data_IF_222211712951
#
_entry.id   IF_222211712951
#
_cell.length_a   1.000
_cell.length_b   1.000
_cell.length_c   1.000
_cell.angle_alpha   90.00
_cell.angle_beta   90.00
_cell.angle_gamma   90.00
#
_symmetry.space_group_name_H-M   'P 1'
#
loop_
_entity.id
_entity.type
_entity.pdbx_description
1 polymer ?
#
# COMPACT_ATOMS: atom_id res chain seq x y z
N UNK A 1 12.73 16.47 -7.84
CA UNK A 1 11.73 15.42 -8.07
C UNK A 1 12.48 14.22 -7.29
N UNK A 2 11.24 13.62 -6.83
CA UNK A 2 12.27 12.30 -6.70
C UNK A 2 12.95 11.37 -8.07
N UNK A 3 13.78 10.87 -7.53
CA UNK A 3 14.26 10.26 -8.66
C UNK A 3 13.49 8.84 -8.96
N UNK A 4 13.33 8.38 -10.11
CA UNK A 4 12.31 7.72 -10.60
C UNK A 4 13.33 6.65 -11.04
N UNK A 5 12.83 5.32 -11.10
CA UNK A 5 13.59 3.97 -11.14
C UNK A 5 12.93 3.43 -12.13
N UNK A 6 13.32 3.29 -13.45
CA UNK A 6 12.67 2.54 -14.50
C UNK A 6 12.49 0.94 -14.55
N UNK A 7 11.01 0.82 -14.66
CA UNK A 7 10.96 -0.96 -14.75
C UNK A 7 10.31 -1.46 -15.63
N UNK A 8 10.46 -2.55 -16.25
CA UNK A 8 10.08 -3.36 -17.50
C UNK A 8 9.57 -5.16 -17.03
N UNK A 9 8.43 -5.27 -16.74
CA UNK A 9 8.56 -6.56 -16.57
C UNK A 9 7.74 -7.54 -17.39
N UNK A 10 8.29 -8.38 -17.91
CA UNK A 10 7.69 -9.55 -18.82
C UNK A 10 7.20 -10.91 -17.73
N UNK A 11 5.51 -10.81 -18.37
CA UNK A 11 5.28 -11.88 -17.65
C UNK A 11 5.02 -12.93 -18.60
N UNK A 12 4.66 -14.65 -18.33
CA UNK A 12 4.90 -15.55 -18.93
C UNK A 12 3.80 -16.68 -18.52
N UNK A 13 2.85 -17.10 -19.20
CA UNK A 13 1.85 -18.05 -18.50
C UNK A 13 1.04 -18.16 -19.00
N UNK A 14 -0.19 -18.91 -18.21
CA UNK A 14 -1.71 -19.26 -18.40
C UNK A 14 -2.26 -17.81 -19.13
N UNK A 15 -3.54 -18.48 -19.72
CA UNK A 15 -4.12 -17.07 -20.42
C UNK A 15 -4.84 -16.20 -19.47
N UNK A 16 -5.41 -17.30 -18.82
CA UNK A 16 -6.45 -17.22 -17.40
C UNK A 16 -5.71 -15.99 -16.53
N UNK A 17 -4.23 -16.18 -16.31
CA UNK A 17 -3.47 -15.59 -15.22
C UNK A 17 -2.43 -14.18 -15.82
N UNK A 18 -2.62 -14.29 -16.83
CA UNK A 18 -1.96 -12.61 -17.67
C UNK A 18 -3.73 -12.01 -17.87
N UNK A 19 -4.79 -12.68 -18.04
CA UNK A 19 -5.76 -11.73 -17.44
C UNK A 19 -5.94 -11.19 -16.38
N UNK A 20 -5.78 -11.81 -15.47
CA UNK A 20 -5.77 -11.47 -13.74
C UNK A 20 -4.41 -10.17 -13.48
N UNK A 21 -3.40 -10.67 -14.45
CA UNK A 21 -2.21 -9.71 -14.25
C UNK A 21 -2.59 -8.41 -14.95
N UNK A 22 -3.65 -8.21 -16.30
CA UNK A 22 -3.92 -7.18 -17.01
C UNK A 22 -4.89 -6.23 -15.40
N UNK A 23 -5.80 -6.91 -14.85
CA UNK A 23 -6.85 -6.17 -14.05
C UNK A 23 -5.47 -5.52 -12.86
N UNK A 24 -4.79 -6.66 -12.39
CA UNK A 24 -3.84 -5.41 -11.30
C UNK A 24 -3.05 -4.14 -12.06
N UNK A 25 -2.22 -4.34 -13.54
CA UNK A 25 -1.92 -3.28 -13.60
C UNK A 25 -2.82 -2.12 -14.22
N UNK A 26 -4.29 -1.98 -14.57
CA UNK A 26 -5.03 -1.20 -14.65
C UNK A 26 -5.76 -1.01 -13.40
N UNK A 27 -5.58 -1.47 -12.22
CA UNK A 27 -5.87 -1.22 -11.00
C UNK A 27 -7.87 -1.57 -10.71
N UNK A 28 -7.90 -2.52 -11.24
CA UNK A 28 -9.30 -3.34 -11.71
C UNK A 28 -9.33 -4.56 -10.62
N UNK A 29 -8.64 -4.11 -9.51
CA UNK A 29 -8.46 -5.50 -8.23
C UNK A 29 -9.44 -5.15 -7.32
N UNK A 30 -10.21 -5.47 -6.42
CA UNK A 30 -11.01 -4.95 -5.31
C UNK A 30 -10.39 -4.62 -4.29
N UNK A 31 -10.88 -3.42 -3.67
CA UNK A 31 -9.77 -2.70 -3.04
C UNK A 31 -9.81 -3.08 -1.27
N UNK A 32 -10.07 -4.30 -1.20
CA UNK A 32 -10.50 -4.96 0.35
C UNK A 32 -9.23 -4.54 1.35
N UNK A 33 -7.96 -4.19 0.92
CA UNK A 33 -6.86 -3.82 2.07
C UNK A 33 -7.32 -1.74 2.70
N UNK A 34 -7.73 -1.09 1.32
CA UNK A 34 -7.83 -0.05 1.36
C UNK A 34 -9.44 0.28 2.01
N UNK A 35 -10.29 -0.43 1.96
CA UNK A 35 -11.57 -0.49 3.07
C UNK A 35 -11.02 -0.58 4.09
N UNK A 36 -10.38 -1.69 4.54
CA UNK A 36 -10.20 -2.20 5.95
C UNK A 36 -9.08 -0.87 6.73
N UNK A 37 -8.49 -0.47 6.14
CA UNK A 37 -7.56 0.79 6.70
C UNK A 37 -8.80 2.04 6.69
N UNK A 38 -9.71 2.25 5.91
CA UNK A 38 -10.11 3.17 6.37
C UNK A 38 -11.42 3.34 7.69
N UNK A 39 -12.03 1.70 7.49
CA UNK A 39 -12.59 1.36 8.48
C UNK A 39 -11.91 1.42 9.80
N UNK A 40 -10.89 1.05 10.03
CA UNK A 40 -9.74 0.88 10.69
C UNK A 40 -9.62 2.08 11.44
N UNK A 41 -9.19 3.19 10.75
CA UNK A 41 -9.22 4.93 10.92
C UNK A 41 -10.22 4.98 11.95
N UNK A 42 -11.42 4.82 10.98
CA UNK A 42 -12.37 5.29 11.62
C UNK A 42 -12.83 4.60 13.23
N UNK A 43 -12.90 3.34 13.11
CA UNK A 43 -12.65 2.83 14.64
C UNK A 43 -11.87 3.19 15.51
N UNK A 44 -10.16 3.65 15.32
CA UNK A 44 -9.46 4.12 16.25
C UNK A 44 -9.99 5.69 16.71
N UNK A 45 -10.42 6.25 15.56
CA UNK A 45 -11.15 7.53 16.18
C UNK A 45 -12.30 7.66 17.02
N UNK A 46 -13.50 6.88 16.86
CA UNK A 46 -14.81 6.32 17.50
C UNK A 46 -14.25 6.14 19.09
N UNK A 47 -12.87 5.30 18.66
CA UNK A 47 -12.28 4.75 20.31
C UNK A 47 -11.42 5.69 20.69
N UNK A 48 -10.61 6.46 20.22
CA UNK A 48 -10.18 7.66 20.76
C UNK A 48 -11.12 8.81 21.08
N UNK A 49 -12.23 9.34 21.07
CA UNK A 49 -13.27 9.49 21.38
C UNK A 49 -14.41 9.36 22.59
N UNK A 50 -14.16 8.34 22.87
CA UNK A 50 -14.97 7.12 23.94
C UNK A 50 -15.94 6.72 23.54
N UNK A 51 -16.18 7.11 22.02
CA UNK A 51 -17.60 6.54 21.45
C UNK A 51 -17.55 4.84 21.28
N UNK A 52 -16.42 4.03 21.31
CA UNK A 52 -16.71 2.75 21.89
C UNK A 52 -15.41 2.44 22.69
N UNK A 53 -15.48 1.23 23.56
CA UNK A 53 -14.72 0.82 24.59
C UNK A 53 -14.44 -0.45 24.58
N UNK A 54 -13.23 -0.45 25.60
CA UNK A 54 -12.38 -1.43 25.74
C UNK A 54 -13.77 -2.40 26.53
N UNK A 55 -13.87 -3.93 26.30
CA UNK A 55 -14.39 -4.68 27.57
C UNK A 55 -12.82 -5.84 28.24
N UNK A 56 -12.31 -5.59 27.67
CA UNK A 56 -10.93 -6.85 28.53
C UNK A 56 -9.88 -5.36 28.53
N UNK A 57 -8.89 -6.14 29.56
CA UNK A 57 -7.56 -5.43 29.46
C UNK A 57 -6.67 -5.77 28.48
N UNK A 58 -5.84 -5.24 27.47
CA UNK A 58 -4.90 -4.43 26.32
C UNK A 58 -4.12 -3.91 26.61
N UNK A 59 -2.97 -3.94 25.58
CA UNK A 59 -1.39 -3.52 25.91
C UNK A 59 -1.98 -2.04 25.63
N UNK A 60 -2.32 -1.22 26.31
CA UNK A 60 -2.62 0.53 26.61
C UNK A 60 -1.36 1.20 25.75
N UNK A 61 -0.39 1.05 26.30
CA UNK A 61 0.99 1.49 26.10
C UNK A 61 1.21 2.00 24.76
N UNK A 62 0.53 1.06 23.82
CA UNK A 62 0.60 0.96 22.31
C UNK A 62 -0.30 2.71 21.82
N UNK A 63 -1.38 2.43 22.54
CA UNK A 63 -2.34 2.92 22.11
C UNK A 63 -3.07 4.04 22.91
N UNK A 64 -2.58 4.86 23.57
CA UNK A 64 -2.95 5.22 24.91
C UNK A 64 -4.09 5.87 24.74
N UNK A 65 -4.41 6.63 23.73
CA UNK A 65 -5.24 8.06 23.61
C UNK A 65 -6.82 6.84 22.95
N UNK A 66 -6.40 5.62 22.66
CA UNK A 66 -7.56 4.41 22.50
C UNK A 66 -7.97 4.06 23.24
N UNK A 67 -7.25 3.79 24.30
CA UNK A 67 -8.45 3.38 25.76
C UNK A 67 -8.37 4.33 26.77
N UNK A 68 -8.25 5.58 26.71
CA UNK A 68 -8.30 6.28 27.84
C UNK A 68 -9.68 6.71 28.27
N UNK A 69 -10.96 6.24 27.27
CA UNK A 69 -12.24 5.92 27.98
C UNK A 69 -12.46 4.56 29.17
N UNK A 70 -11.44 4.18 28.98
CA UNK A 70 -11.41 2.81 29.73
C UNK A 70 -12.23 1.90 29.52
N UNK A 71 -13.02 0.97 30.50
CA UNK A 71 -13.32 -0.25 30.20
C UNK A 71 -15.21 -0.12 30.08
N UNK A 72 -15.82 -0.43 28.95
CA UNK A 72 -17.25 0.18 28.65
C UNK A 72 -18.12 -1.24 29.29
N UNK A 73 -19.25 -1.21 29.32
CA UNK A 73 -20.29 -2.33 29.12
C UNK A 73 -20.06 -3.49 27.80
N UNK A 74 -20.00 -4.39 28.29
CA UNK A 74 -20.18 -5.53 27.77
C UNK A 74 -21.47 -5.78 26.67
N UNK A 75 -21.21 -5.26 25.57
CA UNK A 75 -21.59 -4.79 24.26
C UNK A 75 -21.51 -5.57 23.36
N UNK A 76 -22.09 -6.11 21.83
CA UNK A 76 -21.39 -6.05 21.02
C UNK A 76 -20.58 -5.24 20.40
N UNK A 77 -21.25 -3.97 20.12
CA UNK A 77 -20.22 -2.84 19.89
C UNK A 77 -18.59 -3.00 20.59
N UNK A 78 -18.63 -3.09 21.64
CA UNK A 78 -17.72 -2.91 22.46
C UNK A 78 -16.92 -3.76 22.48
N UNK A 79 -17.08 -5.32 22.30
CA UNK A 79 -16.83 -7.00 21.96
C UNK A 79 -16.26 -6.72 20.98
N UNK A 80 -16.60 -6.70 19.48
CA UNK A 80 -16.21 -6.27 18.15
C UNK A 80 -14.76 -5.21 18.30
N UNK A 81 -15.36 -3.97 18.64
CA UNK A 81 -13.87 -2.80 18.93
C UNK A 81 -12.60 -3.30 19.52
N UNK A 82 -12.83 -4.25 20.85
CA UNK A 82 -12.20 -4.75 21.68
C UNK A 82 -11.13 -5.93 20.26
N UNK A 83 -11.86 -6.70 20.04
CA UNK A 83 -11.49 -7.31 19.07
C UNK A 83 -10.47 -7.06 17.59
N UNK A 84 -10.77 -6.02 17.35
CA UNK A 84 -10.43 -4.95 16.15
C UNK A 84 -8.98 -4.44 16.69
N UNK A 85 -8.85 -3.98 17.79
CA UNK A 85 -7.88 -3.30 18.61
C UNK A 85 -7.07 -4.47 18.86
N UNK A 86 -7.17 -5.80 19.12
CA UNK A 86 -6.59 -6.55 19.29
C UNK A 86 -5.70 -7.03 17.76
N UNK A 87 -6.12 -7.32 17.07
CA UNK A 87 -5.86 -6.70 15.69
C UNK A 87 -4.73 -6.09 14.94
N UNK A 88 -5.47 -5.04 15.53
CA UNK A 88 -4.09 -3.65 15.21
C UNK A 88 -3.01 -3.53 16.28
N UNK A 89 -3.11 -4.17 17.95
CA UNK A 89 -1.91 -4.00 18.28
C UNK A 89 -1.16 -5.70 17.76
N UNK A 90 -1.64 -6.15 17.30
CA UNK A 90 -0.60 -7.48 16.62
C UNK A 90 -0.36 -7.08 15.33
N UNK A 91 -0.58 -6.47 14.53
CA UNK A 91 -0.17 -6.16 13.24
C UNK A 91 -0.36 -6.90 12.03
N UNK A 92 -1.82 -7.42 12.40
CA UNK A 92 -2.56 -8.55 11.13
C UNK A 92 -1.92 -8.12 9.50
N UNK A 93 -1.29 -8.87 8.96
CA UNK A 93 -1.41 -8.67 7.83
C UNK A 93 -2.75 -8.13 6.93
N UNK A 94 -3.21 -7.55 6.12
CA UNK A 94 -4.29 -7.03 5.15
C UNK A 94 -4.38 -8.09 4.04
N UNK A 95 -4.27 -9.42 4.59
CA UNK A 95 -4.65 -9.71 3.01
C UNK A 95 -6.22 -10.20 3.12
N UNK A 96 -6.77 -11.17 1.65
CA UNK A 96 -8.33 -10.92 1.57
C UNK A 96 -9.08 -11.42 2.66
N UNK A 97 -8.47 -12.56 3.47
CA UNK A 97 -9.18 -13.31 4.83
C UNK A 97 -8.83 -12.42 5.93
N UNK A 98 -8.49 -11.37 6.22
CA UNK A 98 -7.74 -10.59 7.49
C UNK A 98 -9.03 -9.68 6.84
N UNK A 99 -8.72 -8.63 6.05
CA UNK A 99 -9.61 -7.24 5.13
C UNK A 99 -11.11 -7.79 5.43
N UNK A 100 -11.48 -9.40 5.21
CA UNK A 100 -12.97 -9.34 5.31
C UNK A 100 -13.48 -9.48 6.84
N UNK A 101 -12.76 -10.95 7.68
CA UNK A 101 -12.78 -10.33 9.19
C UNK A 101 -13.00 -8.99 9.66
N UNK A 102 -11.98 -8.24 9.50
CA UNK A 102 -11.58 -6.63 9.75
C UNK A 102 -13.49 -6.06 9.25
N UNK A 103 -13.80 -5.99 8.60
CA UNK A 103 -15.05 -5.80 8.01
C UNK A 103 -16.22 -5.97 8.99
N UNK A 104 -16.15 -7.09 9.01
CA UNK A 104 -16.66 -7.97 10.23
C UNK A 104 -16.95 -7.41 11.63
N UNK A 105 -16.05 -7.17 11.89
CA UNK A 105 -15.69 -6.64 12.83
C UNK A 105 -16.24 -4.92 13.11
N UNK A 106 -15.75 -4.24 12.01
CA UNK A 106 -16.62 -2.78 11.74
C UNK A 106 -17.78 -2.82 11.65
N UNK A 107 -18.94 -3.75 10.63
CA UNK A 107 -19.79 -3.97 11.05
C UNK A 107 -20.70 -4.33 12.44
N UNK A 108 -20.46 -4.65 13.25
CA UNK A 108 -20.33 -5.53 14.86
C UNK A 108 -20.20 -4.28 15.68
N UNK A 109 -19.26 -3.01 15.47
CA UNK A 109 -19.24 -2.22 16.45
C UNK A 109 -20.12 -1.02 15.81
N UNK A 110 -21.15 -0.60 14.98
CA UNK A 110 -22.05 -0.28 14.64
C UNK A 110 -21.83 0.79 14.31
N UNK A 111 -20.46 1.19 14.13
CA UNK A 111 -20.12 2.75 13.43
C UNK A 111 -20.40 2.95 12.27
N UNK A 112 -20.22 2.29 11.11
CA UNK A 112 -20.96 2.27 10.26
C UNK A 112 -22.33 2.97 10.22
N UNK A 113 -22.98 3.02 10.99
CA UNK A 113 -24.53 3.05 10.83
C UNK A 113 -24.71 4.30 11.67
N UNK A 114 -23.63 5.28 12.39
CA UNK A 114 -23.65 6.54 13.06
C UNK A 114 -23.30 7.44 12.57
N UNK A 115 -24.09 8.24 11.31
CA UNK A 115 -23.97 9.21 10.84
C UNK A 115 -23.31 10.33 11.46
N UNK A 116 -22.56 11.52 11.05
CA UNK A 116 -21.75 12.37 11.73
C UNK A 116 -22.43 13.37 12.29
N UNK A 117 -23.91 13.62 11.88
CA UNK A 117 -24.39 14.67 12.51
C UNK A 117 -25.52 14.08 14.04
N UNK A 118 -25.33 13.00 13.96
CA UNK A 118 -25.85 12.40 15.09
C UNK A 118 -24.88 11.85 16.27
N UNK A 119 -23.34 12.21 15.86
CA UNK A 119 -22.48 12.04 16.82
C UNK A 119 -22.67 13.12 18.51
N UNK A 120 -22.24 12.75 19.29
CA UNK A 120 -22.38 14.06 20.41
C UNK A 120 -20.78 14.96 20.13
N UNK A 121 -21.20 16.73 20.77
CA UNK A 121 -20.06 17.46 20.31
C UNK A 121 -19.20 17.23 20.43
N UNK A 122 -18.65 17.08 22.14
CA UNK A 122 -17.24 16.42 22.61
C UNK A 122 -16.87 15.27 21.75
N UNK A 123 -17.59 14.39 21.14
CA UNK A 123 -17.14 13.16 20.17
C UNK A 123 -16.26 13.89 19.09
N UNK A 124 -17.41 14.86 18.38
CA UNK A 124 -16.88 15.68 17.15
C UNK A 124 -15.81 16.37 17.18
N UNK A 125 -15.83 17.09 18.18
CA UNK A 125 -14.71 17.82 18.52
C UNK A 125 -13.22 17.08 19.00
N UNK A 126 -13.19 15.47 19.45
CA UNK A 126 -12.26 15.03 19.56
C UNK A 126 -11.51 14.12 18.01
N UNK A 127 -12.74 13.97 17.42
CA UNK A 127 -12.27 13.01 16.05
C UNK A 127 -11.84 13.92 14.96
N UNK A 128 -12.89 15.45 15.14
CA UNK A 128 -12.10 16.79 14.16
C UNK A 128 -10.48 17.03 14.16
N UNK A 129 -10.24 17.05 15.62
CA UNK A 129 -9.07 17.15 16.37
C UNK A 129 -8.09 16.16 15.44
N UNK A 130 -8.31 14.93 15.97
CA UNK A 130 -7.35 13.86 15.49
C UNK A 130 -7.29 14.02 13.75
N UNK A 131 -8.31 13.86 12.94
CA UNK A 131 -8.09 13.88 11.60
C UNK A 131 -7.72 14.96 11.23
N UNK A 132 -8.04 16.14 11.56
CA UNK A 132 -6.79 17.06 10.95
C UNK A 132 -5.64 17.46 11.00
N UNK A 133 -5.17 16.11 12.68
CA UNK A 133 -3.43 16.44 12.51
C UNK A 133 -3.28 15.14 11.56
N UNK A 134 -4.01 14.84 11.25
CA UNK A 134 -3.42 13.45 10.54
C UNK A 134 -4.26 13.24 9.01
N UNK A 135 -4.99 14.22 8.65
CA UNK A 135 -5.79 14.18 7.32
C UNK A 135 -4.75 14.07 6.08
N UNK A 136 -3.45 14.56 6.11
CA UNK A 136 -2.50 14.27 5.12
C UNK A 136 -2.27 13.04 4.63
N UNK A 137 -2.39 11.57 6.03
CA UNK A 137 -1.79 10.70 6.30
C UNK A 137 -3.00 9.57 5.57
N UNK A 138 -4.29 9.98 6.61
CA UNK A 138 -5.47 9.36 5.94
C UNK A 138 -6.35 9.44 4.67
N UNK A 139 -6.12 10.74 4.23
CA UNK A 139 -6.87 10.87 2.81
C UNK A 139 -5.59 11.51 1.50
N UNK A 140 -4.67 11.76 2.00
CA UNK A 140 -3.57 11.81 0.93
C UNK A 140 -3.25 13.37 1.20
N UNK A 141 -1.60 13.80 0.71
CA UNK A 141 -1.47 15.05 1.31
C UNK A 141 -2.00 16.19 0.47
N UNK A 142 -2.77 15.74 -0.84
CA UNK A 142 -3.53 17.11 -1.48
C UNK A 142 -5.10 17.20 -1.12
N UNK A 143 -5.91 16.22 -0.40
CA UNK A 143 -7.09 16.15 0.14
C UNK A 143 -7.37 17.46 0.92
N UNK A 144 -8.06 18.22 0.65
CA UNK A 144 -9.01 18.92 1.33
C UNK A 144 -9.84 18.02 1.89
N UNK A 145 -10.63 17.55 1.96
CA UNK A 145 -11.75 16.26 2.11
C UNK A 145 -12.32 16.72 3.98
N UNK A 146 -13.41 17.00 4.11
CA UNK A 146 -13.75 17.42 5.55
C UNK A 146 -14.33 15.90 6.04
N UNK A 147 -14.08 16.09 7.62
CA UNK A 147 -13.92 15.04 8.11
C UNK A 147 -15.44 14.64 8.56
N UNK A 148 -16.83 15.47 8.01
CA UNK A 148 -17.49 14.78 8.19
C UNK A 148 -17.95 14.33 7.04
N UNK A 149 -18.00 14.76 5.64
CA UNK A 149 -17.91 14.38 4.25
C UNK A 149 -17.22 12.61 4.65
N UNK A 150 -15.87 12.52 4.93
CA UNK A 150 -15.10 11.30 5.25
C UNK A 150 -15.88 10.52 5.89
N UNK A 151 -16.14 10.84 6.94
CA UNK A 151 -16.94 9.70 7.90
C UNK A 151 -18.33 9.62 6.99
N UNK A 152 -19.32 10.14 6.63
CA UNK A 152 -20.61 9.82 5.94
C UNK A 152 -20.45 8.59 5.08
N UNK A 153 -19.19 9.35 4.10
CA UNK A 153 -19.39 8.46 2.84
C UNK A 153 -18.73 6.96 3.62
N UNK A 154 -18.12 6.73 4.75
CA UNK A 154 -17.66 4.86 5.09
C UNK A 154 -18.86 4.76 5.97
N UNK A 155 -20.15 5.34 5.89
CA UNK A 155 -21.35 5.00 6.70
C UNK A 155 -21.92 4.59 5.41
N UNK A 156 -21.83 4.85 4.53
CA UNK A 156 -22.76 4.25 3.39
C UNK A 156 -21.95 2.83 2.36
N UNK A 157 -20.73 2.18 3.01
CA UNK A 157 -20.29 1.03 3.00
C UNK A 157 -20.08 0.80 1.84
N UNK A 158 -19.87 2.08 0.87
CA UNK A 158 -19.24 1.93 -0.75
C UNK A 158 -17.73 1.55 -0.80
N UNK A 159 -17.61 0.26 -1.40
CA UNK A 159 -15.88 -0.08 -1.73
C UNK A 159 -14.89 1.14 -2.69
N UNK A 160 -13.87 1.56 -2.30
CA UNK A 160 -12.87 2.66 -3.08
C UNK A 160 -13.15 2.30 -4.46
N UNK A 161 -13.27 3.12 -5.09
CA UNK A 161 -13.49 3.11 -6.66
C UNK A 161 -12.94 2.44 -7.36
N UNK A 162 -11.28 2.54 -7.17
CA UNK A 162 -10.16 1.39 -7.83
C UNK A 162 -8.91 1.70 -7.26
N UNK A 163 -8.26 0.85 -7.39
CA UNK A 163 -7.05 0.94 -7.12
C UNK A 163 -5.89 1.46 -7.98
N UNK A 164 -4.67 2.16 -7.72
CA UNK A 164 -3.38 2.82 -8.69
C UNK A 164 -3.44 1.37 -9.31
N UNK A 165 -2.89 2.12 -10.58
CA UNK A 165 -2.16 0.78 -11.60
C UNK A 165 -1.21 0.15 -10.85
N UNK A 166 -1.25 -1.11 -10.75
CA UNK A 166 0.29 -2.07 -10.38
C UNK A 166 0.03 -2.08 -8.72
N UNK A 167 -0.83 -1.68 -7.89
CA UNK A 167 -0.50 -1.58 -6.38
C UNK A 167 -0.34 -3.11 -6.06
N UNK A 168 1.19 -2.94 -5.47
CA UNK A 168 1.64 -4.13 -4.97
C UNK A 168 1.23 -4.62 -3.48
N UNK A 169 0.49 -3.46 -2.67
CA UNK A 169 -0.01 -3.95 -1.57
C UNK A 169 -1.19 -4.86 -1.46
N UNK A 170 -1.48 -5.09 -3.02
CA UNK A 170 -2.92 -6.24 -2.82
C UNK A 170 -1.83 -7.57 -3.53
N UNK A 171 -0.20 -7.32 -3.48
CA UNK A 171 0.38 -8.30 -3.42
C UNK A 171 0.75 -9.18 -2.60
N UNK A 172 1.83 -8.47 -2.31
CA UNK A 172 2.49 -8.22 -0.97
C UNK A 172 1.25 -7.84 0.25
N UNK A 173 0.63 -8.53 1.23
CA UNK A 173 -0.46 -7.61 1.90
C UNK A 173 0.89 -6.70 3.33
N UNK A 174 0.78 -5.56 3.14
CA UNK A 174 0.99 -4.27 4.61
C UNK A 174 0.48 -4.55 6.13
N UNK A 175 0.37 -4.47 6.86
CA UNK A 175 -0.03 -4.12 8.32
C UNK A 175 -1.49 -3.49 8.58
N UNK A 176 -2.36 -3.93 9.20
CA UNK A 176 -2.87 -2.86 9.63
C UNK A 176 -2.86 -2.06 10.39
N UNK A 177 -1.79 -1.81 11.39
CA UNK A 177 -1.04 -1.05 12.41
C UNK A 177 -0.27 -0.06 11.67
N UNK A 178 0.58 -0.56 10.70
CA UNK A 178 1.16 0.27 9.74
C UNK A 178 0.43 1.33 9.06
N UNK A 179 -1.16 1.29 8.71
CA UNK A 179 -2.12 1.86 7.82
C UNK A 179 -2.74 2.79 8.72
N UNK A 180 -3.06 2.36 9.63
CA UNK A 180 -4.03 2.89 11.17
C UNK A 180 -2.65 4.39 11.04
N UNK A 181 -1.24 4.00 11.13
CA UNK A 181 -0.32 4.80 11.62
C UNK A 181 -0.68 5.86 11.08
N UNK A 182 -0.49 5.60 9.53
CA UNK A 182 0.08 6.48 8.44
C UNK A 182 1.28 6.61 7.70
N UNK A 183 1.66 7.63 6.86
CA UNK A 183 2.64 7.33 6.58
C UNK A 183 3.38 7.69 6.89
N UNK A 184 3.53 9.32 8.00
CA UNK A 184 4.35 9.91 8.61
C UNK A 184 4.15 9.15 9.87
N UNK A 185 3.14 8.19 10.38
CA UNK A 185 3.58 7.61 11.71
C UNK A 185 2.82 8.51 12.76
N UNK A 186 2.89 7.64 14.12
CA UNK A 186 2.83 8.72 15.13
C UNK A 186 1.97 8.89 15.84
N UNK A 187 0.61 8.00 15.77
CA UNK A 187 -0.40 7.54 16.70
C UNK A 187 -0.18 6.64 16.77
N UNK A 188 0.41 5.67 16.62
CA UNK A 188 0.39 4.36 17.46
C UNK A 188 2.30 3.90 18.04
N UNK A 189 2.32 4.11 19.19
CA UNK A 189 3.76 3.73 19.91
C UNK A 189 4.28 1.98 19.66
N UNK A 190 5.88 2.58 18.78
CA UNK A 190 6.28 1.34 18.68
C UNK A 190 6.23 0.91 17.45
N UNK A 191 5.27 1.36 16.31
CA UNK A 191 4.58 0.66 15.12
C UNK A 191 5.45 1.82 14.12
N UNK A 192 6.12 1.27 13.07
CA UNK A 192 6.54 2.02 12.30
C UNK A 192 5.64 2.81 11.34
N UNK A 193 6.37 3.98 10.68
CA UNK A 193 5.12 4.68 9.93
C UNK A 193 5.30 3.60 8.45
N UNK A 194 4.22 4.28 7.47
CA UNK A 194 4.01 3.15 6.82
C UNK A 194 5.50 3.43 5.59
N UNK A 195 6.34 4.89 5.73
CA UNK A 195 7.08 5.30 4.93
C UNK A 195 7.77 4.31 5.21
N UNK A 196 8.59 3.91 6.18
CA UNK A 196 9.72 2.98 7.02
C UNK A 196 9.34 1.85 6.39
N UNK A 197 7.98 1.17 6.94
CA UNK A 197 7.67 0.25 6.07
C UNK A 197 7.53 -0.57 4.58
N UNK A 198 6.84 0.59 3.94
CA UNK A 198 7.03 0.53 2.81
C UNK A 198 8.54 0.41 1.95
N UNK A 199 9.76 1.27 2.58
CA UNK A 199 11.01 1.47 2.26
C UNK A 199 11.60 -0.09 2.46
N UNK A 200 11.04 -0.24 3.72
CA UNK A 200 11.83 -2.18 4.24
C UNK A 200 11.32 -3.21 3.48
N UNK A 201 9.98 -3.18 3.56
CA UNK A 201 9.23 -4.33 3.03
C UNK A 201 9.34 -4.53 1.30
N UNK A 202 8.71 -3.43 0.43
CA UNK A 202 8.74 -3.16 -0.94
C UNK A 202 10.11 -2.48 -1.45
N UNK A 203 10.96 -1.87 -1.08
CA UNK A 203 11.77 -0.96 -1.56
C UNK A 203 11.60 0.38 -2.10
N UNK A 204 10.46 0.72 -2.14
CA UNK A 204 9.78 1.60 -2.82
C UNK A 204 9.34 2.33 -1.85
N UNK A 205 9.10 4.03 -2.20
CA UNK A 205 8.45 4.92 -0.68
C UNK A 205 6.80 4.28 -1.43
N UNK A 206 6.97 4.62 -2.40
CA UNK A 206 5.06 4.30 -2.63
C UNK A 206 5.10 2.67 -3.79
N UNK A 207 4.26 1.97 -2.84
CA UNK A 207 4.22 0.55 -3.79
C UNK A 207 3.59 0.29 -4.66
N UNK A 208 3.09 1.28 -5.68
CA UNK A 208 2.36 1.05 -7.03
C UNK A 208 3.13 1.70 -8.24
N UNK A 209 2.31 1.16 -9.44
CA UNK A 209 3.07 1.71 -10.68
C UNK A 209 2.52 2.77 -11.29
N UNK A 210 3.90 3.95 -11.56
CA UNK A 210 3.40 5.07 -12.15
C UNK A 210 3.99 5.20 -13.50
N UNK A 211 3.17 5.96 -14.59
CA UNK A 211 3.46 6.30 -15.64
C UNK A 211 3.14 4.94 -16.58
N UNK A 212 2.38 3.77 -15.75
CA UNK A 212 2.12 2.24 -16.53
C UNK A 212 1.59 2.16 -17.35
N UNK A 213 2.52 1.85 -18.88
CA UNK A 213 2.26 1.30 -20.30
C UNK A 213 2.44 -0.27 -20.41
N UNK A 214 1.27 -0.76 -20.83
CA UNK A 214 1.41 -2.12 -21.57
C UNK A 214 2.16 -1.83 -23.30
N UNK A 215 3.79 -2.38 -22.97
CA UNK A 215 4.48 -2.07 -24.55
C UNK A 215 3.97 -3.23 -24.98
N UNK A 216 3.92 -4.49 -24.78
CA UNK A 216 3.62 -5.95 -25.41
C UNK A 216 2.65 -6.29 -24.86
N UNK A 217 1.71 -7.36 -25.23
CA UNK A 217 1.28 -8.40 -24.86
C UNK A 217 0.59 -9.33 -26.09
N UNK A 218 0.63 -10.76 -25.51
CA UNK A 218 -0.44 -11.57 -26.37
C UNK A 218 -1.39 -12.67 -25.47
N UNK A 219 -1.69 -13.62 -26.17
CA UNK A 219 -2.85 -14.67 -25.14
C UNK A 219 -1.99 -15.30 -23.81
N UNK A 220 -0.70 -15.51 -23.73
CA UNK A 220 0.06 -15.90 -22.25
C UNK A 220 1.75 -15.56 -22.24
N UNK A 221 1.22 -14.11 -22.55
CA UNK A 221 2.08 -12.95 -21.80
C UNK A 221 1.45 -11.29 -22.30
N UNK A 222 2.44 -11.07 -21.45
CA UNK A 222 2.28 -9.35 -21.33
C UNK A 222 3.51 -8.81 -20.21
N UNK A 223 3.68 -7.45 -21.16
CA UNK A 223 4.88 -6.79 -20.77
C UNK A 223 4.12 -5.36 -20.52
N UNK A 224 5.04 -5.13 -19.07
CA UNK A 224 4.16 -3.58 -18.61
C UNK A 224 5.48 -3.01 -18.21
N UNK A 225 5.76 -1.73 -18.80
CA UNK A 225 6.79 -0.64 -18.00
C UNK A 225 6.03 0.65 -17.18
N UNK A 226 6.73 0.69 -16.21
CA UNK A 226 6.50 1.65 -15.01
C UNK A 226 7.76 2.53 -14.08
N UNK A 227 7.04 3.28 -13.61
CA UNK A 227 8.51 3.86 -13.17
C UNK A 227 7.66 3.71 -11.26
N UNK A 228 8.73 3.62 -10.62
CA UNK A 228 8.75 3.90 -9.14
C UNK A 228 10.11 4.77 -8.53
N UNK A 229 9.21 5.11 -6.90
CA UNK A 229 10.01 5.78 -6.69
C UNK A 229 11.05 5.34 -6.18
N UNK A 230 12.95 5.97 -6.55
CA UNK A 230 13.92 5.94 -5.93
C UNK A 230 14.51 4.38 -6.49
N UNK A 231 13.75 3.26 -6.07
CA UNK A 231 14.29 2.01 -6.71
C UNK A 231 13.29 0.82 -7.10
N UNK A 232 13.67 0.07 -7.22
CA UNK A 232 12.63 -1.30 -8.17
C UNK A 232 12.02 -1.94 -6.98
N UNK A 233 10.93 -2.68 -6.85
CA UNK A 233 9.98 -3.11 -6.03
C UNK A 233 11.25 -4.47 -5.57
N UNK A 234 10.81 -4.69 -4.26
CA UNK A 234 11.81 -5.98 -3.73
C UNK A 234 11.67 -7.44 -4.43
N UNK A 235 13.01 -8.29 -3.79
CA UNK A 235 12.58 -9.25 -4.24
C UNK A 235 11.46 -10.11 -4.57
N UNK A 236 11.06 -10.01 -2.65
CA UNK A 236 9.97 -10.70 -2.01
C UNK A 236 8.80 -10.22 -2.59
N UNK A 237 8.35 -8.78 -3.32
CA UNK A 237 7.18 -8.72 -3.95
C UNK A 237 7.06 -9.27 -5.13
N UNK A 238 8.41 -9.21 -5.90
CA UNK A 238 8.34 -9.60 -7.18
C UNK A 238 8.10 -11.48 -7.29
N UNK A 239 8.61 -11.97 -6.62
CA UNK A 239 8.92 -13.32 -5.99
C UNK A 239 7.02 -13.64 -5.86
N UNK A 240 6.62 -13.09 -4.62
CA UNK A 240 5.26 -12.77 -4.67
C UNK A 240 3.63 -12.79 -5.85
N UNK A 241 4.45 -11.95 -6.39
CA UNK A 241 3.81 -11.63 -8.19
C UNK A 241 3.79 -13.17 -8.89
N UNK A 242 5.36 -13.70 -9.22
CA UNK A 242 5.24 -15.38 -10.08
C UNK A 242 4.65 -16.39 -9.14
N UNK A 243 4.64 -15.83 -7.78
CA UNK A 243 3.82 -17.19 -7.17
C UNK A 243 2.46 -17.23 -7.06
N UNK A 244 1.95 -15.91 -7.08
CA UNK A 244 0.25 -15.47 -6.56
C UNK A 244 -0.10 -15.77 -8.60
N UNK A 245 0.41 -15.59 -9.66
CA UNK A 245 0.03 -15.69 -10.90
C UNK A 245 0.36 -17.05 -11.66
N UNK A 246 1.47 -17.72 -10.21
CA UNK A 246 1.70 -18.97 -11.14
C UNK A 246 2.85 -18.84 -12.45
N UNK A 247 3.91 -17.79 -12.61
CA UNK A 247 4.00 -17.39 -14.01
C UNK A 247 5.41 -17.75 -13.95
N UNK A 248 6.15 -17.23 -15.39
CA UNK A 248 7.39 -16.69 -15.07
C UNK A 248 7.56 -15.35 -15.48
N UNK A 249 8.12 -14.60 -14.78
CA UNK A 249 8.33 -12.98 -14.45
C UNK A 249 10.09 -12.85 -14.88
N UNK A 250 9.89 -12.01 -15.92
CA UNK A 250 11.74 -11.44 -16.19
C UNK A 250 11.25 -10.09 -15.67
N UNK A 251 11.93 -9.11 -15.05
CA UNK A 251 12.59 -7.61 -14.71
C UNK A 251 13.53 -7.27 -14.95
N UNK A 252 13.32 -6.23 -15.49
CA UNK A 252 14.24 -5.32 -15.75
C UNK A 252 13.97 -3.94 -14.94
N UNK A 253 15.36 -3.42 -14.65
CA UNK A 253 15.20 -2.00 -13.89
C UNK A 253 16.21 -1.31 -14.38
N UNK A 254 16.34 0.13 -14.33
CA UNK A 254 17.52 1.10 -14.24
C UNK A 254 16.89 2.45 -13.88
N UNK A 255 17.95 3.23 -12.80
CA UNK A 255 18.07 4.34 -12.30
C UNK A 255 19.47 5.13 -12.15
N UNK A 256 19.28 6.05 -13.48
CA UNK A 256 20.43 7.13 -14.04
C UNK A 256 21.10 7.97 -12.92
N UNK A 257 20.00 8.37 -11.98
CA UNK A 257 20.23 9.53 -10.89
C UNK A 257 21.62 8.71 -9.46
N UNK A 258 21.53 7.73 -9.48
CA UNK A 258 22.36 6.74 -8.47
C UNK A 258 22.65 5.76 -9.46
N UNK A 259 22.65 5.87 -10.33
CA UNK A 259 23.66 4.62 -11.33
C UNK A 259 23.91 3.31 -11.50
N UNK A 260 22.61 2.66 -11.32
CA UNK A 260 22.40 1.29 -11.19
C UNK A 260 21.14 0.86 -11.86
N UNK A 261 21.04 -0.57 -12.29
CA UNK A 261 20.44 -1.32 -13.41
C UNK A 261 20.73 -2.55 -12.65
N UNK A 262 19.51 -3.49 -13.42
CA UNK A 262 19.62 -5.01 -12.88
C UNK A 262 18.52 -5.57 -13.71
N UNK A 263 18.45 -7.05 -13.86
CA UNK A 263 18.24 -7.62 -14.13
C UNK A 263 17.76 -9.12 -13.42
N UNK A 264 16.31 -9.63 -13.41
CA UNK A 264 15.76 -10.99 -12.09
C UNK A 264 14.92 -11.68 -13.31
N UNK A 265 14.70 -12.94 -13.42
CA UNK A 265 13.85 -13.92 -13.41
C UNK A 265 13.58 -14.46 -12.32
N UNK A 266 12.24 -15.03 -12.06
CA UNK A 266 11.10 -15.35 -10.83
C UNK A 266 10.67 -16.39 -11.74
N UNK A 267 10.34 -17.52 -11.07
CA UNK A 267 9.36 -18.93 -11.42
C UNK A 267 8.78 -19.41 -10.16
N UNK A 268 7.53 -18.73 -10.36
CA UNK A 268 6.21 -19.55 -9.39
C UNK A 268 6.49 -19.12 -7.86
N UNK A 269 7.35 -18.18 -7.82
CA UNK A 269 8.09 -17.17 -6.44
C UNK A 269 9.48 -17.76 -6.15
N UNK A 270 9.79 -17.99 -6.53
CA UNK A 270 11.33 -18.49 -6.81
C UNK A 270 12.08 -17.59 -7.48
N UNK A 271 13.28 -16.81 -7.13
CA UNK A 271 14.32 -16.06 -7.72
C UNK A 271 15.20 -17.06 -8.82
N UNK A 272 15.32 -17.62 -10.32
CA UNK A 272 15.97 -18.28 -10.99
C UNK A 272 17.30 -18.09 -11.20
N UNK A 273 17.44 -16.60 -11.72
CA UNK A 273 18.47 -16.06 -11.66
C UNK A 273 18.59 -14.03 -11.52
N UNK A 274 19.80 -13.74 -11.34
CA UNK A 274 19.59 -12.14 -11.45
C UNK A 274 21.20 -11.69 -12.20
N UNK A 275 21.22 -10.28 -12.44
CA UNK A 275 22.27 -9.69 -12.95
C UNK A 275 21.87 -8.57 -12.20
N UNK A 276 23.17 -7.36 -11.86
CA UNK A 276 23.04 -6.14 -11.40
C UNK A 276 24.44 -5.22 -11.82
N UNK A 277 24.19 -4.69 -11.30
CA UNK A 277 25.41 -3.69 -12.00
C UNK A 277 25.21 -2.18 -12.15
N UNK A 278 25.95 -1.48 -12.41
CA UNK A 278 25.74 0.00 -12.94
C UNK A 278 26.15 0.38 -14.13
N UNK A 279 25.04 1.59 -14.62
CA UNK A 279 25.00 1.75 -16.34
C UNK A 279 26.15 1.89 -16.66
N UNK A 280 26.30 2.03 -18.12
CA UNK A 280 27.76 1.70 -18.88
C UNK A 280 27.68 3.25 -19.27
N UNK A 281 28.41 4.37 -19.51
CA UNK A 281 28.25 5.67 -20.18
C UNK A 281 29.52 5.78 -21.57
N UNK A 282 29.05 6.43 -22.28
CA UNK A 282 29.92 7.19 -23.46
C UNK A 282 30.39 7.93 -22.65
N UNK A 283 31.21 8.08 -23.79
CA UNK A 283 32.84 9.56 -23.02
C UNK A 283 32.24 10.42 -23.90
N UNK A 284 31.34 11.40 -23.36
CA UNK A 284 31.53 12.77 -24.64
C UNK A 284 32.88 13.31 -24.93
N UNK A 285 32.78 13.86 -26.46
CA UNK A 285 34.09 14.29 -26.93
C UNK A 285 33.94 15.70 -27.07
N UNK A 286 32.87 16.35 -26.34
CA UNK A 286 32.23 17.81 -26.39
C UNK A 286 31.87 18.11 -25.14
N UNK A 287 31.96 19.32 -24.70
CA UNK A 287 31.44 19.76 -23.35
C UNK A 287 29.67 20.22 -23.51
N UNK A 288 29.15 20.24 -24.74
CA UNK A 288 28.07 20.26 -24.88
C UNK A 288 27.18 18.55 -25.17
N UNK A 289 27.95 18.25 -25.62
CA UNK A 289 27.22 16.45 -25.26
C UNK A 289 27.04 15.79 -24.12
N UNK A 290 25.53 15.75 -23.87
CA UNK A 290 25.61 14.44 -22.68
C UNK A 290 25.88 13.33 -22.71
N UNK A 291 26.28 12.63 -21.84
CA UNK A 291 26.92 10.95 -21.73
C UNK A 291 25.16 10.07 -21.94
N UNK A 292 25.74 9.53 -22.32
CA UNK A 292 24.41 8.45 -23.26
C UNK A 292 24.81 7.13 -22.06
N UNK A 293 23.67 6.22 -22.14
CA UNK A 293 23.72 4.99 -21.83
C UNK A 293 24.04 3.82 -23.34
N UNK A 294 25.11 3.25 -23.12
CA UNK A 294 25.53 2.43 -23.96
C UNK A 294 25.62 1.02 -23.25
N UNK A 295 25.55 0.94 -22.17
CA UNK A 295 25.65 -0.63 -21.70
C UNK A 295 25.04 -0.59 -19.84
N UNK A 296 24.78 -1.71 -19.28
CA UNK A 296 24.93 -3.56 -19.84
C UNK A 296 24.02 -3.46 -21.16
N UNK A 297 24.65 -4.44 -22.40
CA UNK A 297 23.86 -4.91 -23.32
C UNK A 297 23.08 -5.73 -23.09
N UNK A 298 22.74 -6.13 -21.71
CA UNK A 298 21.07 -6.90 -20.99
C UNK A 298 20.53 -5.71 -20.35
N UNK A 299 20.60 -4.19 -20.29
CA UNK A 299 19.70 -3.40 -19.95
C UNK A 299 19.14 -2.68 -21.53
N UNK A 300 20.41 -2.17 -22.05
CA UNK A 300 19.69 -1.31 -23.52
C UNK A 300 18.57 -2.12 -24.46
N UNK A 301 17.88 -1.13 -24.61
CA UNK A 301 16.31 -1.78 -25.31
C UNK A 301 15.71 -2.91 -24.49
N UNK A 302 15.87 -3.27 -23.31
CA UNK A 302 14.75 -3.39 -22.32
C UNK A 302 14.17 -3.07 -21.22
N UNK A 303 14.89 -1.68 -21.08
CA UNK A 303 13.70 -0.88 -20.27
C UNK A 303 13.38 0.40 -21.41
N UNK A 304 12.40 1.10 -20.68
CA UNK A 304 11.55 1.87 -21.95
C UNK A 304 12.41 3.62 -21.66
N UNK A 305 13.35 3.70 -20.65
CA UNK A 305 14.52 4.54 -20.43
C UNK A 305 14.97 4.14 -18.70
N UNK A 306 15.83 5.26 -18.83
CA UNK A 306 16.87 4.96 -17.95
C UNK A 306 16.37 5.57 -16.18
N UNK A 307 15.59 5.84 -16.24
CA UNK A 307 14.88 6.63 -14.97
C UNK A 307 15.65 8.10 -15.05
N UNK A 308 15.89 8.31 -13.64
CA UNK A 308 15.73 9.88 -13.02
C UNK A 308 15.21 11.05 -13.03
#
# INVERSE_FOLDING_TARGET
>A
MPNWCSNRMYFSGEPAQIAEIKRLASGAVTPLYRRATNEGIQLFLAGSAGLLQITENIRSEQCPGVTAAGRGAVSTENIAFTRWLTHLQNGVLLDEQNCLMLHELWLQSGTGQRRWEGLPDDVRDTITALFTAKRGDWCGFWSNEDVSVWWNRLCDNVLPEKNMPFDLLTVLPTRLDVEVNGFNGGVLNGVPSAYHWYTERYGVKWPCGYDLNISSQGENFIQVDFDTPWCQPESDVIAALSRRFSCTLEHWYAEQGCDFCGWQLYERGELVDVLWGELEWSSPTDDDELPEVTGPAWIVDNVAHYGG
#
